data_IF_554564401188
#
_entry.id   IF_554564401188
#
_cell.length_a   1.000
_cell.length_b   1.000
_cell.length_c   1.000
_cell.angle_alpha   90.00
_cell.angle_beta   90.00
_cell.angle_gamma   90.00
#
_symmetry.space_group_name_H-M   'P 1'
#
loop_
_entity.id
_entity.type
_entity.pdbx_description
1 polymer ?
2 water ?
#
# COMPACT_ATOMS: atom_id res chain seq x y z
N UNK A 9 17.18 20.61 -7.62
CA UNK A 9 16.29 21.39 -8.56
C UNK A 9 15.82 20.58 -9.82
N UNK A 10 16.78 20.01 -10.54
CA UNK A 10 16.49 19.00 -11.55
C UNK A 10 15.91 17.73 -10.89
N UNK A 11 16.59 17.28 -9.85
CA UNK A 11 16.15 16.13 -9.08
C UNK A 11 14.81 16.46 -8.39
N UNK A 12 14.71 17.67 -7.87
CA UNK A 12 13.46 18.20 -7.35
C UNK A 12 12.30 18.07 -8.32
N UNK A 13 12.52 18.52 -9.56
CA UNK A 13 11.49 18.43 -10.63
C UNK A 13 11.14 17.01 -11.05
N UNK A 14 12.14 16.13 -11.08
CA UNK A 14 11.90 14.70 -11.31
C UNK A 14 11.12 14.05 -10.16
N UNK A 15 11.40 14.43 -8.93
CA UNK A 15 10.62 13.97 -7.79
C UNK A 15 9.18 14.50 -7.85
N UNK A 16 8.99 15.75 -8.24
CA UNK A 16 7.63 16.26 -8.37
C UNK A 16 6.88 15.55 -9.49
N UNK A 17 7.59 15.13 -10.53
CA UNK A 17 7.00 14.30 -11.58
C UNK A 17 6.67 12.90 -11.09
N UNK A 18 7.56 12.36 -10.28
CA UNK A 18 7.31 11.08 -9.68
C UNK A 18 6.00 11.09 -8.89
N UNK A 19 5.79 12.14 -8.11
CA UNK A 19 4.55 12.32 -7.33
C UNK A 19 3.25 12.18 -8.14
N UNK A 20 3.22 12.85 -9.29
CA UNK A 20 2.08 12.90 -10.19
C UNK A 20 1.84 11.53 -10.82
N UNK A 21 2.93 10.86 -11.20
CA UNK A 21 2.84 9.50 -11.66
C UNK A 21 2.14 8.64 -10.58
N UNK A 22 2.63 8.71 -9.33
CA UNK A 22 2.07 7.87 -8.24
C UNK A 22 0.63 8.20 -7.99
N UNK A 23 0.35 9.47 -7.77
CA UNK A 23 -1.03 9.90 -7.53
C UNK A 23 -2.00 9.47 -8.64
N UNK A 24 -1.58 9.60 -9.91
CA UNK A 24 -2.46 9.25 -11.06
C UNK A 24 -2.71 7.77 -11.06
N UNK A 25 -1.67 6.99 -10.77
CA UNK A 25 -1.84 5.54 -10.77
C UNK A 25 -2.82 5.08 -9.71
N UNK A 26 -2.71 5.59 -8.50
CA UNK A 26 -3.67 5.24 -7.43
C UNK A 26 -5.11 5.69 -7.79
N UNK A 27 -5.27 6.92 -8.28
CA UNK A 27 -6.58 7.40 -8.79
C UNK A 27 -7.16 6.48 -9.84
N UNK A 28 -6.34 5.99 -10.77
CA UNK A 28 -6.88 5.08 -11.83
C UNK A 28 -7.28 3.72 -11.23
N UNK A 29 -6.46 3.23 -10.33
CA UNK A 29 -6.76 1.99 -9.57
C UNK A 29 -8.11 2.08 -8.86
N UNK A 30 -8.38 3.21 -8.19
CA UNK A 30 -9.62 3.33 -7.41
C UNK A 30 -10.80 3.46 -8.35
N UNK A 31 -10.63 4.17 -9.46
CA UNK A 31 -11.64 4.18 -10.53
C UNK A 31 -12.00 2.78 -11.05
N UNK A 32 -11.00 1.95 -11.32
CA UNK A 32 -11.23 0.69 -12.05
C UNK A 32 -11.74 -0.42 -11.10
N UNK A 33 -11.39 -0.34 -9.82
CA UNK A 33 -11.69 -1.44 -8.89
C UNK A 33 -12.42 -0.98 -7.66
N UNK A 34 -13.05 -1.96 -7.00
CA UNK A 34 -13.80 -1.73 -5.74
C UNK A 34 -12.90 -1.56 -4.52
N UNK A 35 -11.87 -0.73 -4.67
CA UNK A 35 -11.00 -0.29 -3.59
C UNK A 35 -11.49 1.10 -3.19
N UNK A 36 -11.37 1.42 -1.92
CA UNK A 36 -11.81 2.70 -1.42
C UNK A 36 -10.65 3.51 -0.91
N UNK A 37 -9.50 2.89 -0.68
CA UNK A 37 -8.32 3.64 -0.25
C UNK A 37 -7.09 2.89 -0.71
N UNK A 38 -6.05 3.65 -1.09
CA UNK A 38 -4.78 3.13 -1.54
C UNK A 38 -3.71 4.08 -1.01
N UNK A 39 -2.62 3.53 -0.52
CA UNK A 39 -1.54 4.34 0.04
C UNK A 39 -0.22 3.78 -0.52
N UNK A 40 0.69 4.66 -0.95
CA UNK A 40 2.10 4.30 -1.19
C UNK A 40 2.95 4.89 -0.02
N UNK A 41 3.76 4.05 0.61
CA UNK A 41 4.79 4.50 1.52
C UNK A 41 6.16 4.17 0.93
N UNK A 42 7.12 5.07 1.18
CA UNK A 42 8.51 4.86 0.79
C UNK A 42 9.40 5.03 2.01
N UNK A 43 10.47 4.25 2.06
CA UNK A 43 11.39 4.38 3.14
C UNK A 43 12.12 5.71 3.00
N UNK A 44 12.29 6.42 4.12
CA UNK A 44 13.10 7.63 4.13
C UNK A 44 14.52 7.21 4.53
N UNK A 45 15.44 8.16 4.53
CA UNK A 45 16.84 7.94 4.97
C UNK A 45 16.94 7.15 6.29
N UNK A 46 16.08 7.45 7.26
CA UNK A 46 16.15 6.81 8.57
C UNK A 46 15.47 5.44 8.60
N UNK A 47 15.02 4.96 7.44
CA UNK A 47 14.30 3.67 7.35
C UNK A 47 12.80 3.64 7.71
N UNK A 48 12.19 4.79 8.03
CA UNK A 48 10.75 4.84 8.29
C UNK A 48 9.94 4.80 6.95
N UNK A 49 8.84 4.04 6.94
CA UNK A 49 7.89 4.01 5.82
C UNK A 49 6.95 5.22 5.89
N UNK A 50 7.28 6.23 5.09
CA UNK A 50 6.58 7.48 5.06
C UNK A 50 5.50 7.44 3.99
N UNK A 51 4.30 7.89 4.36
CA UNK A 51 3.24 8.15 3.38
C UNK A 51 3.62 9.24 2.37
N UNK A 52 3.70 8.82 1.09
CA UNK A 52 4.09 9.71 0.00
C UNK A 52 2.99 9.91 -1.04
N UNK A 53 1.98 9.06 -1.06
CA UNK A 53 0.91 9.20 -2.02
C UNK A 53 -0.26 8.40 -1.54
N UNK A 54 -1.46 8.83 -1.87
CA UNK A 54 -2.67 8.12 -1.44
C UNK A 54 -3.87 8.60 -2.26
N UNK A 55 -4.88 7.77 -2.40
CA UNK A 55 -6.10 8.14 -3.11
C UNK A 55 -7.28 7.57 -2.32
N UNK A 56 -8.45 8.19 -2.40
CA UNK A 56 -9.59 7.79 -1.59
C UNK A 56 -9.58 8.49 -0.23
N UNK A 57 -10.57 8.17 0.58
CA UNK A 57 -10.72 8.79 1.90
C UNK A 57 -10.40 7.79 2.99
N UNK A 58 -9.94 8.29 4.14
CA UNK A 58 -9.43 7.47 5.25
C UNK A 58 -7.98 7.73 5.66
N UNK A 59 -7.25 8.56 4.92
CA UNK A 59 -5.84 8.83 5.29
C UNK A 59 -5.67 9.50 6.68
N UNK A 60 -6.71 10.20 7.14
CA UNK A 60 -6.66 10.88 8.43
C UNK A 60 -6.99 9.92 9.61
N UNK A 61 -7.26 8.64 9.28
CA UNK A 61 -7.50 7.59 10.30
C UNK A 61 -6.49 6.43 10.29
N UNK A 62 -7.02 5.22 10.53
CA UNK A 62 -6.25 4.03 10.94
C UNK A 62 -5.22 3.57 9.93
N UNK A 63 -5.58 3.69 8.65
CA UNK A 63 -4.77 3.22 7.55
C UNK A 63 -3.77 4.29 7.06
N UNK A 64 -3.61 5.40 7.80
CA UNK A 64 -2.92 6.58 7.25
C UNK A 64 -1.57 7.11 7.77
N UNK A 65 -0.96 6.42 8.75
CA UNK A 65 0.24 6.97 9.41
C UNK A 65 1.58 6.51 8.80
N UNK A 66 2.67 7.11 9.27
CA UNK A 66 3.99 6.62 8.94
C UNK A 66 4.37 5.42 9.82
N UNK A 67 5.10 4.45 9.26
CA UNK A 67 5.46 3.23 10.02
C UNK A 67 6.96 2.88 10.03
N UNK A 68 7.50 2.78 11.24
CA UNK A 68 8.72 2.00 11.48
C UNK A 68 8.35 0.52 11.26
N UNK A 69 8.98 -0.10 10.24
CA UNK A 69 8.59 -1.47 9.93
C UNK A 69 8.91 -2.42 11.09
N UNK A 70 7.96 -3.31 11.35
CA UNK A 70 8.00 -4.28 12.43
C UNK A 70 7.20 -5.53 12.14
N UNK A 71 7.71 -6.66 12.60
CA UNK A 71 7.09 -7.94 12.28
C UNK A 71 5.68 -8.08 12.95
N UNK A 72 5.42 -7.34 14.03
CA UNK A 72 4.10 -7.35 14.70
C UNK A 72 2.93 -6.67 13.94
N UNK A 73 3.21 -5.99 12.83
CA UNK A 73 2.17 -5.45 11.98
C UNK A 73 2.17 -6.19 10.65
N UNK A 74 1.02 -6.22 9.96
CA UNK A 74 0.94 -6.84 8.61
C UNK A 74 1.81 -6.11 7.60
N UNK A 75 1.82 -4.79 7.67
CA UNK A 75 2.61 -3.94 6.79
C UNK A 75 4.13 -4.06 7.03
N UNK A 76 4.54 -4.16 8.28
CA UNK A 76 5.94 -4.42 8.61
C UNK A 76 6.38 -5.80 8.15
N UNK A 77 5.46 -6.76 8.23
CA UNK A 77 5.77 -8.13 7.84
C UNK A 77 5.91 -8.21 6.33
N UNK A 78 5.10 -7.47 5.60
CA UNK A 78 5.21 -7.45 4.14
C UNK A 78 6.53 -6.85 3.69
N UNK A 79 6.90 -5.76 4.33
CA UNK A 79 8.12 -5.05 4.01
C UNK A 79 9.32 -5.86 4.37
N UNK A 80 9.32 -6.39 5.60
CA UNK A 80 10.50 -7.03 6.17
C UNK A 80 10.78 -8.41 5.58
N UNK A 81 9.72 -9.13 5.20
CA UNK A 81 9.84 -10.39 4.51
C UNK A 81 9.80 -10.27 2.99
N UNK A 82 9.55 -9.07 2.46
CA UNK A 82 9.41 -8.88 1.03
C UNK A 82 8.36 -9.82 0.40
N UNK A 83 7.19 -9.88 0.99
CA UNK A 83 6.17 -10.78 0.49
C UNK A 83 4.87 -10.16 0.84
N UNK A 84 3.92 -10.26 -0.07
CA UNK A 84 2.66 -9.62 0.14
C UNK A 84 1.92 -10.26 1.31
N UNK A 85 1.08 -9.46 1.92
CA UNK A 85 0.24 -9.87 3.02
C UNK A 85 -1.18 -9.38 2.71
N UNK A 86 -2.18 -10.22 2.91
CA UNK A 86 -3.57 -9.74 2.67
C UNK A 86 -4.58 -10.40 3.60
N UNK A 87 -5.71 -9.74 3.79
CA UNK A 87 -6.85 -10.25 4.56
C UNK A 87 -8.09 -10.09 3.66
N UNK A 88 -8.71 -11.22 3.29
CA UNK A 88 -9.88 -11.17 2.41
C UNK A 88 -11.19 -10.79 3.10
N UNK A 89 -11.27 -11.08 4.40
CA UNK A 89 -12.43 -10.73 5.21
C UNK A 89 -12.00 -10.33 6.63
N UNK A 90 -12.10 -9.04 6.94
CA UNK A 90 -11.72 -8.55 8.24
C UNK A 90 -12.48 -9.21 9.43
N UNK A 91 -13.63 -9.84 9.21
CA UNK A 91 -14.31 -10.49 10.32
C UNK A 91 -13.49 -11.66 10.88
N UNK A 92 -12.51 -12.16 10.13
CA UNK A 92 -11.78 -13.39 10.48
C UNK A 92 -10.31 -13.18 10.79
N UNK A 93 -9.92 -11.95 10.99
CA UNK A 93 -8.58 -11.64 11.50
C UNK A 93 -8.38 -12.13 12.91
N UNK A 94 -7.13 -12.46 13.22
CA UNK A 94 -6.77 -12.95 14.54
C UNK A 94 -6.22 -11.85 15.51
N UNK A 95 -6.10 -10.60 15.06
CA UNK A 95 -5.69 -9.51 15.94
C UNK A 95 -6.96 -8.79 16.39
N UNK A 96 -7.37 -9.03 17.64
CA UNK A 96 -8.73 -8.60 17.96
C UNK A 96 -8.96 -7.09 18.07
N UNK A 97 -8.03 -6.33 18.64
CA UNK A 97 -8.21 -4.88 18.71
C UNK A 97 -8.07 -4.22 17.33
N UNK A 98 -7.04 -4.61 16.61
CA UNK A 98 -6.81 -4.14 15.27
C UNK A 98 -8.04 -4.44 14.41
N UNK A 99 -8.50 -5.69 14.40
CA UNK A 99 -9.75 -6.04 13.73
C UNK A 99 -10.88 -5.10 14.12
N UNK A 100 -11.08 -4.92 15.42
CA UNK A 100 -12.14 -4.05 15.86
C UNK A 100 -11.96 -2.61 15.30
N UNK A 101 -10.73 -2.09 15.32
CA UNK A 101 -10.46 -0.70 14.88
C UNK A 101 -10.76 -0.51 13.40
N UNK A 102 -10.42 -1.51 12.61
CA UNK A 102 -10.60 -1.47 11.18
C UNK A 102 -12.05 -1.60 10.75
N UNK A 103 -12.80 -2.54 11.36
CA UNK A 103 -14.24 -2.69 11.07
C UNK A 103 -15.02 -1.41 11.47
N UNK A 104 -14.56 -0.74 12.51
CA UNK A 104 -15.14 0.52 12.94
C UNK A 104 -14.96 1.58 11.83
N UNK A 105 -13.88 1.49 11.06
CA UNK A 105 -13.69 2.32 9.88
C UNK A 105 -14.46 1.77 8.67
N UNK A 106 -15.04 0.58 8.77
CA UNK A 106 -15.80 0.00 7.64
C UNK A 106 -14.99 -0.86 6.67
N UNK A 107 -13.73 -1.12 7.00
CA UNK A 107 -12.84 -1.95 6.15
C UNK A 107 -13.20 -3.44 6.12
N UNK A 108 -13.49 -3.96 4.93
CA UNK A 108 -13.85 -5.38 4.75
C UNK A 108 -12.68 -6.28 4.37
N UNK A 109 -11.69 -5.68 3.74
CA UNK A 109 -10.73 -6.41 2.90
C UNK A 109 -9.46 -5.51 2.75
N UNK A 110 -8.25 -6.06 2.83
CA UNK A 110 -7.06 -5.25 2.54
C UNK A 110 -5.86 -6.06 2.11
N UNK A 111 -4.86 -5.36 1.58
CA UNK A 111 -3.61 -6.00 1.09
C UNK A 111 -2.42 -5.04 1.21
N UNK A 112 -1.25 -5.59 1.54
CA UNK A 112 0.02 -4.86 1.53
C UNK A 112 1.00 -5.54 0.57
N UNK A 113 1.53 -4.77 -0.38
CA UNK A 113 2.32 -5.28 -1.48
C UNK A 113 3.63 -4.57 -1.50
N UNK A 114 4.74 -5.32 -1.40
CA UNK A 114 6.05 -4.68 -1.42
C UNK A 114 6.33 -3.99 -2.74
N UNK A 115 7.05 -2.88 -2.66
CA UNK A 115 7.43 -2.12 -3.85
C UNK A 115 8.95 -2.32 -4.00
N UNK A 116 9.31 -3.10 -5.00
CA UNK A 116 10.69 -3.46 -5.23
C UNK A 116 10.92 -3.71 -6.70
N UNK A 117 12.13 -3.40 -7.11
CA UNK A 117 12.60 -3.90 -8.37
C UNK A 117 12.87 -5.42 -8.21
N UNK A 118 12.64 -6.16 -9.30
CA UNK A 118 12.91 -7.61 -9.36
C UNK A 118 14.29 -7.99 -8.82
N UNK A 119 14.32 -8.81 -7.77
CA UNK A 119 15.58 -9.28 -7.16
C UNK A 119 16.25 -8.30 -6.20
N UNK A 120 15.53 -7.23 -5.84
CA UNK A 120 16.09 -6.19 -4.99
C UNK A 120 15.23 -5.96 -3.78
N UNK A 121 15.85 -5.45 -2.71
CA UNK A 121 15.12 -5.27 -1.48
C UNK A 121 14.07 -4.18 -1.68
N UNK A 122 12.88 -4.37 -1.10
CA UNK A 122 11.82 -3.42 -1.21
C UNK A 122 12.20 -2.09 -0.61
N UNK A 123 11.70 -1.03 -1.24
CA UNK A 123 11.90 0.31 -0.74
C UNK A 123 10.61 1.07 -0.39
N UNK A 124 9.50 0.32 -0.41
CA UNK A 124 8.19 0.80 -0.02
C UNK A 124 7.11 -0.27 0.01
N UNK A 125 5.90 0.15 0.40
CA UNK A 125 4.69 -0.67 0.41
C UNK A 125 3.51 0.02 -0.31
N UNK A 126 2.83 -0.71 -1.16
CA UNK A 126 1.57 -0.31 -1.69
C UNK A 126 0.51 -1.01 -0.85
N UNK A 127 -0.31 -0.24 -0.13
CA UNK A 127 -1.37 -0.76 0.75
C UNK A 127 -2.70 -0.41 0.14
N UNK A 128 -3.64 -1.34 0.09
CA UNK A 128 -4.97 -1.07 -0.49
C UNK A 128 -6.11 -1.65 0.33
N UNK A 129 -7.23 -0.96 0.34
CA UNK A 129 -8.32 -1.26 1.26
C UNK A 129 -9.65 -1.11 0.54
N UNK A 130 -10.53 -2.06 0.71
CA UNK A 130 -11.92 -1.92 0.30
C UNK A 130 -12.84 -1.83 1.55
N UNK A 131 -13.64 -0.76 1.62
CA UNK A 131 -14.81 -0.70 2.50
C UNK A 131 -16.07 -1.25 1.82
N UNK A 132 -15.88 -1.92 0.68
CA UNK A 132 -16.99 -2.21 -0.27
C UNK A 132 -17.25 -3.73 -0.35
N UNK A 133 -16.18 -4.52 -0.45
CA UNK A 133 -16.30 -5.96 -0.68
C UNK A 133 -15.27 -6.80 0.09
N UNK A 134 -15.61 -8.07 0.32
CA UNK A 134 -14.67 -9.07 0.78
C UNK A 134 -14.28 -9.91 -0.44
N UNK A 135 -13.15 -10.63 -0.34
CA UNK A 135 -12.73 -11.59 -1.35
C UNK A 135 -12.06 -10.95 -2.55
N UNK A 136 -11.77 -9.66 -2.44
CA UNK A 136 -11.24 -8.86 -3.57
C UNK A 136 -9.95 -9.48 -4.09
N UNK A 137 -9.17 -10.03 -3.18
CA UNK A 137 -7.78 -10.35 -3.47
C UNK A 137 -7.67 -11.76 -3.87
N UNK A 138 -8.19 -12.07 -5.04
CA UNK A 138 -7.91 -13.36 -5.67
C UNK A 138 -6.60 -13.22 -6.41
N UNK A 139 -6.08 -14.32 -6.94
CA UNK A 139 -4.75 -14.31 -7.61
C UNK A 139 -4.69 -13.38 -8.82
N UNK A 140 -5.76 -13.37 -9.66
CA UNK A 140 -5.70 -12.39 -10.76
C UNK A 140 -5.50 -10.95 -10.25
N UNK A 141 -6.28 -10.53 -9.25
CA UNK A 141 -6.13 -9.15 -8.75
C UNK A 141 -4.77 -8.89 -8.10
N UNK A 142 -4.27 -9.85 -7.30
CA UNK A 142 -2.91 -9.79 -6.76
C UNK A 142 -1.86 -9.71 -7.87
N UNK A 143 -2.10 -10.38 -9.00
CA UNK A 143 -1.24 -10.27 -10.15
C UNK A 143 -1.11 -8.79 -10.54
N UNK A 144 -2.25 -8.14 -10.71
CA UNK A 144 -2.31 -6.80 -11.21
C UNK A 144 -1.67 -5.81 -10.22
N UNK A 145 -1.88 -6.03 -8.92
CA UNK A 145 -1.28 -5.16 -7.89
C UNK A 145 0.26 -5.23 -7.89
N UNK A 146 0.77 -6.44 -8.07
CA UNK A 146 2.19 -6.64 -8.16
C UNK A 146 2.71 -6.00 -9.44
N UNK A 147 1.91 -5.98 -10.49
CA UNK A 147 2.36 -5.28 -11.71
C UNK A 147 2.38 -3.76 -11.44
N UNK A 148 1.29 -3.26 -10.88
CA UNK A 148 1.27 -1.87 -10.49
C UNK A 148 2.55 -1.55 -9.64
N UNK A 149 2.87 -2.43 -8.69
CA UNK A 149 3.91 -2.17 -7.67
C UNK A 149 5.29 -2.12 -8.34
N UNK A 150 5.48 -3.00 -9.34
CA UNK A 150 6.71 -3.03 -10.11
C UNK A 150 6.93 -1.78 -10.95
N UNK A 151 5.84 -1.24 -11.49
CA UNK A 151 5.90 -0.03 -12.32
C UNK A 151 6.16 1.22 -11.45
N UNK A 152 5.63 1.20 -10.21
CA UNK A 152 5.99 2.20 -9.21
C UNK A 152 7.46 2.07 -8.81
N UNK A 153 7.91 0.86 -8.52
CA UNK A 153 9.31 0.65 -8.17
C UNK A 153 10.25 1.21 -9.26
N UNK A 154 9.86 0.98 -10.50
CA UNK A 154 10.66 1.46 -11.59
C UNK A 154 10.76 2.98 -11.59
N UNK A 155 9.60 3.63 -11.44
CA UNK A 155 9.51 5.09 -11.49
C UNK A 155 10.33 5.75 -10.37
N UNK A 156 10.32 5.16 -9.18
CA UNK A 156 11.10 5.71 -8.05
C UNK A 156 12.61 5.65 -8.33
N UNK A 157 13.08 4.45 -8.66
CA UNK A 157 14.45 4.23 -9.07
C UNK A 157 14.91 5.22 -10.15
N UNK A 158 14.06 5.50 -11.15
CA UNK A 158 14.37 6.54 -12.14
C UNK A 158 14.89 7.80 -11.42
N UNK A 159 14.19 8.24 -10.39
CA UNK A 159 14.66 9.34 -9.54
C UNK A 159 15.63 8.73 -8.52
#
# INVERSE_FOLDING_TARGET
SNAVRLRASEIMNRTLDLQIIMDDLLNLLLKEFKLDLAVIRLVDEKGVLRVRSYSGKGIAGIAGKDWEPEIETYIGEAFLSNRLQFVNDTQYMTKPLTRELMQKEGIKSFAHIPISRKGEPPFGILSVFSRTIVGLFNEPFLNLLESLAGQLAQAVKIVTEXEAKEREREEKERILLENAR
#
